data_IF_506769977241
#
_entry.id   IF_506769977241
#
_cell.length_a   1.000
_cell.length_b   1.000
_cell.length_c   1.000
_cell.angle_alpha   90.00
_cell.angle_beta   90.00
_cell.angle_gamma   90.00
#
_symmetry.space_group_name_H-M   'P 1'
#
loop_
_entity.id
_entity.type
_entity.pdbx_description
1 polymer ?
#
# COMPACT_ATOMS: atom_id res chain seq x y z
N UNK A 1 8.48 10.15 1.26
CA UNK A 1 7.92 9.55 0.39
C UNK A 1 7.36 10.57 -0.19
N UNK A 2 6.37 11.90 0.50
CA UNK A 2 5.92 12.73 0.08
C UNK A 2 6.64 13.60 -1.09
N UNK A 3 7.57 13.82 -1.15
CA UNK A 3 8.65 14.61 -2.18
C UNK A 3 8.37 13.70 -3.41
N UNK A 4 8.89 12.28 -3.42
CA UNK A 4 8.71 11.18 -4.42
C UNK A 4 7.32 11.22 -4.73
N UNK A 5 6.02 11.09 -3.98
CA UNK A 5 4.86 11.25 -4.90
C UNK A 5 4.40 12.42 -5.84
N UNK A 6 5.04 13.40 -5.09
CA UNK A 6 5.09 15.04 -6.03
C UNK A 6 5.84 15.58 -7.17
N UNK A 7 7.05 14.63 -7.05
CA UNK A 7 7.87 14.61 -8.37
C UNK A 7 7.53 13.54 -9.28
N UNK A 8 6.66 12.77 -8.95
CA UNK A 8 5.76 11.28 -9.50
C UNK A 8 5.06 12.16 -10.67
N UNK A 9 4.15 12.94 -9.89
CA UNK A 9 2.89 13.84 -10.41
C UNK A 9 2.76 14.44 -11.01
N UNK A 10 4.16 15.00 -11.19
CA UNK A 10 4.54 16.38 -12.19
C UNK A 10 4.16 15.93 -13.59
N UNK A 11 3.05 16.81 -13.55
CA UNK A 11 2.86 16.80 -15.51
C UNK A 11 3.30 18.15 -15.90
N UNK A 12 3.74 18.89 -15.46
CA UNK A 12 4.26 20.16 -15.98
C UNK A 12 5.05 20.11 -17.07
N UNK A 13 4.88 20.63 -18.32
CA UNK A 13 5.65 20.54 -19.05
C UNK A 13 7.18 20.44 -19.31
N UNK A 14 7.69 21.13 -18.33
CA UNK A 14 9.16 20.91 -18.14
C UNK A 14 9.60 20.20 -16.95
N UNK A 15 8.22 19.47 -16.12
CA UNK A 15 8.69 19.26 -14.89
C UNK A 15 8.94 20.17 -13.93
N UNK A 16 8.67 21.01 -14.05
CA UNK A 16 9.37 22.11 -12.94
C UNK A 16 9.38 21.68 -11.57
N UNK A 17 8.07 20.71 -10.84
CA UNK A 17 7.96 20.17 -9.44
C UNK A 17 9.40 19.79 -9.29
N UNK A 18 9.71 18.83 -10.01
CA UNK A 18 10.93 17.88 -9.87
C UNK A 18 12.45 19.02 -10.21
N UNK A 19 12.29 19.82 -10.52
CA UNK A 19 13.10 20.61 -10.72
C UNK A 19 13.68 21.80 -9.42
N UNK A 20 12.18 22.10 -8.69
CA UNK A 20 12.02 22.62 -7.50
C UNK A 20 12.87 21.65 -6.14
N UNK A 21 12.11 20.44 -6.35
CA UNK A 21 12.60 19.58 -5.45
C UNK A 21 14.48 19.18 -5.66
N UNK A 22 14.30 18.93 -6.63
CA UNK A 22 15.86 18.70 -6.48
C UNK A 22 16.90 19.73 -6.30
N UNK A 23 16.42 21.20 -6.31
CA UNK A 23 17.07 22.55 -6.00
C UNK A 23 17.18 22.51 -4.78
N UNK A 24 15.52 22.53 -3.70
CA UNK A 24 15.12 22.77 -2.63
C UNK A 24 15.93 21.69 -1.53
N UNK A 25 15.96 20.04 -1.95
CA UNK A 25 16.50 19.51 -0.85
C UNK A 25 17.39 18.81 -1.20
N UNK A 26 18.01 18.98 -3.10
CA UNK A 26 19.59 17.91 -3.10
C UNK A 26 20.69 19.32 -3.39
N UNK A 27 19.90 20.55 -3.40
CA UNK A 27 20.87 21.78 -3.88
C UNK A 27 21.28 21.25 -5.49
N UNK A 28 20.56 20.53 -6.27
CA UNK A 28 21.16 20.54 -7.57
C UNK A 28 20.10 21.24 -8.45
N UNK A 29 20.82 22.28 -9.51
CA UNK A 29 20.55 23.33 -9.94
C UNK A 29 20.47 22.93 -11.67
N UNK A 30 20.04 23.92 -11.93
CA UNK A 30 20.43 23.91 -13.43
C UNK A 30 20.57 22.95 -14.50
N UNK A 31 18.86 22.04 -13.77
CA UNK A 31 19.03 20.56 -14.25
C UNK A 31 18.04 20.81 -15.61
N UNK A 32 18.40 19.70 -16.49
CA UNK A 32 17.78 19.74 -18.23
C UNK A 32 16.72 19.16 -17.65
N UNK A 33 15.58 19.49 -18.82
CA UNK A 33 14.33 18.53 -19.01
C UNK A 33 14.72 16.96 -18.88
N UNK A 34 15.63 16.58 -19.39
CA UNK A 34 15.69 15.02 -19.90
C UNK A 34 16.55 14.45 -18.08
N UNK A 35 17.08 15.52 -17.18
CA UNK A 35 17.61 14.69 -16.19
C UNK A 35 16.52 14.59 -15.51
N UNK A 36 15.26 16.00 -15.22
CA UNK A 36 14.30 15.59 -14.72
C UNK A 36 13.35 14.69 -14.65
N UNK A 37 13.01 14.21 -16.32
CA UNK A 37 12.79 13.02 -16.74
C UNK A 37 13.00 11.80 -16.04
N UNK A 38 14.43 11.57 -16.06
CA UNK A 38 14.81 10.67 -15.77
C UNK A 38 14.93 10.37 -13.98
N UNK A 39 14.60 11.43 -13.39
CA UNK A 39 14.11 11.53 -11.54
C UNK A 39 12.95 10.76 -11.82
N UNK A 40 11.85 11.05 -12.08
CA UNK A 40 10.10 10.64 -12.57
C UNK A 40 10.16 9.30 -12.96
N UNK A 41 11.15 8.69 -13.81
CA UNK A 41 11.02 7.67 -14.30
C UNK A 41 11.49 6.59 -12.94
N UNK A 42 12.94 7.10 -12.50
CA UNK A 42 13.27 5.90 -11.12
C UNK A 42 11.98 6.44 -9.90
N UNK A 43 11.33 7.54 -9.62
CA UNK A 43 10.31 7.54 -8.70
C UNK A 43 9.02 6.51 -9.17
N UNK A 44 9.24 6.16 -10.19
CA UNK A 44 8.33 5.37 -10.52
C UNK A 44 8.53 3.74 -10.61
N UNK A 45 9.76 3.47 -10.57
CA UNK A 45 10.30 2.69 -10.88
C UNK A 45 10.89 2.42 -9.01
N UNK A 46 10.90 3.16 -8.39
CA UNK A 46 10.99 2.87 -6.93
C UNK A 46 9.47 2.56 -6.51
N UNK A 47 8.32 3.16 -6.90
CA UNK A 47 6.98 2.87 -6.21
C UNK A 47 6.36 1.64 -6.93
N UNK A 48 6.22 1.68 -8.13
CA UNK A 48 6.42 -0.23 -9.10
C UNK A 48 6.95 -0.97 -7.67
N UNK A 49 8.33 -1.41 -7.59
CA UNK A 49 8.89 -2.22 -6.78
C UNK A 49 8.28 -2.28 -5.42
N UNK A 50 8.27 -1.04 -4.99
CA UNK A 50 7.32 -1.12 -3.15
C UNK A 50 5.91 -1.84 -3.33
N UNK A 51 4.98 -1.23 -4.52
CA UNK A 51 3.94 -1.79 -4.86
C UNK A 51 3.69 -2.98 -4.45
N UNK A 52 4.17 -3.84 -5.80
CA UNK A 52 4.71 -5.32 -6.08
C UNK A 52 5.45 -6.16 -4.95
N UNK A 53 6.24 -5.75 -4.00
CA UNK A 53 6.87 -6.33 -2.71
C UNK A 53 5.47 -6.53 -1.66
N UNK A 54 4.77 -5.23 -1.57
CA UNK A 54 3.92 -5.62 -0.51
C UNK A 54 2.59 -6.00 -0.71
N UNK A 55 2.29 -6.31 -2.77
CA UNK A 55 1.24 -7.42 -2.72
C UNK A 55 1.82 -8.46 -3.03
N UNK A 56 3.39 -9.01 -3.00
CA UNK A 56 3.85 -10.25 -2.55
C UNK A 56 3.77 -10.69 -1.00
N UNK A 57 3.93 -9.84 -0.06
CA UNK A 57 3.97 -10.13 1.39
C UNK A 57 2.43 -10.34 1.82
N UNK A 58 1.26 -9.69 1.06
CA UNK A 58 -0.13 -9.80 1.26
C UNK A 58 -0.92 -11.50 0.91
N UNK A 59 -0.02 -11.58 -0.47
CA UNK A 59 -0.45 -13.35 -1.13
C UNK A 59 0.43 -14.14 -0.18
N UNK A 60 1.87 -13.85 0.28
CA UNK A 60 2.18 -14.62 1.23
C UNK A 60 1.58 -15.00 2.14
N UNK A 61 1.11 -13.91 2.90
CA UNK A 61 -0.19 -14.57 4.17
C UNK A 61 -1.20 -15.45 3.62
N UNK A 62 -2.16 -14.80 2.69
CA UNK A 62 -3.04 -15.44 1.92
C UNK A 62 -3.00 -17.01 1.73
N UNK A 63 -1.97 -17.57 0.86
CA UNK A 63 -1.07 -18.53 0.92
C UNK A 63 -1.02 -19.24 2.10
N UNK A 64 -0.62 -18.44 2.96
CA UNK A 64 -0.31 -19.55 4.33
C UNK A 64 -1.50 -20.08 5.29
N UNK A 65 -2.60 -18.93 5.00
CA UNK A 65 -3.79 -19.22 5.17
C UNK A 65 -4.62 -20.33 4.77
N UNK A 66 -4.18 -20.82 3.39
CA UNK A 66 -5.29 -21.42 2.55
C UNK A 66 -6.02 -20.50 2.05
N UNK A 67 -6.02 -19.16 1.84
CA UNK A 67 -6.94 -18.27 0.89
C UNK A 67 -6.43 -18.16 -0.26
N UNK A 68 -5.35 -18.40 -0.67
CA UNK A 68 -4.85 -18.05 -2.03
C UNK A 68 -4.97 -19.70 -2.91
N UNK A 69 -5.69 -20.68 -2.46
CA UNK A 69 -6.23 -21.72 -3.08
C UNK A 69 -7.42 -22.10 -3.35
N UNK A 70 -7.73 -23.03 -4.49
CA UNK A 70 -8.87 -23.44 -5.20
C UNK A 70 -9.76 -24.17 -3.86
N UNK A 71 -10.10 -23.45 -2.80
CA UNK A 71 -10.81 -24.28 -1.38
C UNK A 71 -11.98 -24.82 -1.99
N UNK A 72 -13.18 -26.02 -1.90
CA UNK A 72 -14.19 -25.71 -1.89
C UNK A 72 -15.31 -24.60 -0.86
N UNK A 73 -14.34 -24.22 0.04
CA UNK A 73 -14.57 -23.00 1.04
C UNK A 73 -14.61 -21.65 0.59
N UNK A 74 -15.02 -21.31 -0.53
CA UNK A 74 -14.57 -19.90 -1.14
C UNK A 74 -15.02 -18.81 -0.24
N UNK A 75 -13.77 -18.68 0.68
CA UNK A 75 -14.43 -17.25 1.68
C UNK A 75 -13.92 -16.19 1.49
N UNK A 76 -14.74 -15.13 1.05
CA UNK A 76 -14.84 -13.85 0.80
C UNK A 76 -13.36 -13.39 2.05
N UNK A 77 -12.15 -12.47 1.52
CA UNK A 77 -11.43 -12.22 2.40
C UNK A 77 -11.21 -10.56 2.12
N UNK A 78 -11.84 -9.74 3.58
CA UNK A 78 -11.36 -8.72 3.26
C UNK A 78 -9.69 -7.90 3.73
N UNK A 79 -9.08 -7.62 3.08
CA UNK A 79 -7.90 -6.85 3.78
C UNK A 79 -8.02 -5.44 4.00
N UNK A 80 -7.54 -4.96 5.16
CA UNK A 80 -7.57 -3.48 5.74
C UNK A 80 -6.28 -3.14 5.76
N UNK A 81 -6.27 -2.07 4.51
CA UNK A 81 -5.04 -1.26 4.65
C UNK A 81 -4.93 0.08 5.47
N UNK A 82 -4.02 0.08 6.10
CA UNK A 82 -3.90 2.00 6.70
C UNK A 82 -2.65 2.00 6.03
N UNK A 83 -2.23 3.65 6.07
CA UNK A 83 -1.14 4.38 5.94
C UNK A 83 -1.35 5.25 4.23
N UNK A 84 -0.45 6.60 4.81
CA UNK A 84 -0.49 7.56 4.08
C UNK A 84 0.04 6.93 2.51
N UNK A 85 0.80 6.60 2.12
CA UNK A 85 1.38 5.48 0.96
C UNK A 85 0.10 4.93 0.37
N UNK A 86 -0.22 4.16 0.80
CA UNK A 86 -1.77 3.56 0.05
C UNK A 86 -2.92 4.58 -0.11
N UNK A 87 -3.07 5.66 1.14
CA UNK A 87 -3.98 6.30 1.09
C UNK A 87 -3.89 7.67 -0.08
N UNK A 88 -2.51 8.23 -0.02
CA UNK A 88 -2.54 9.38 -0.87
C UNK A 88 -2.07 9.00 -2.32
N UNK A 89 -0.63 7.86 -2.43
CA UNK A 89 -0.49 7.35 -3.89
C UNK A 89 -0.88 6.70 -4.95
N UNK A 90 -2.02 6.96 -5.06
CA UNK A 90 -2.74 6.14 -6.07
C UNK A 90 -2.05 5.26 -6.87
N UNK A 91 -1.07 5.80 -7.67
CA UNK A 91 -0.38 5.08 -8.59
C UNK A 91 0.18 3.95 -7.79
N UNK A 92 0.72 3.54 -6.37
CA UNK A 92 1.13 2.64 -5.64
C UNK A 92 -0.07 1.79 -4.89
N UNK A 93 -1.03 2.50 -4.92
CA UNK A 93 -2.44 1.09 -4.40
C UNK A 93 -2.99 0.73 -5.67
N UNK A 94 -2.90 1.14 -6.65
CA UNK A 94 -3.77 0.57 -8.16
C UNK A 94 -2.61 -0.48 -8.57
N UNK A 95 -1.00 -0.08 -8.64
CA UNK A 95 -0.38 -1.25 -8.85
C UNK A 95 0.12 -2.33 -7.93
N UNK A 96 -0.45 -2.15 -6.35
CA UNK A 96 -0.08 -3.19 -5.50
C UNK A 96 -1.80 -4.20 -5.38
N UNK A 97 -2.63 -3.53 -5.70
CA UNK A 97 -3.81 -4.05 -5.87
C UNK A 97 -3.72 -4.98 -7.19
N UNK A 98 -3.17 -4.40 -8.49
CA UNK A 98 -3.08 -5.12 -9.76
C UNK A 98 -2.08 -6.13 -9.37
N UNK A 99 -0.79 -5.84 -8.57
CA UNK A 99 0.07 -7.30 -8.85
C UNK A 99 -0.89 -8.20 -8.01
N UNK A 100 -1.55 -8.10 -6.81
CA UNK A 100 -2.05 -9.00 -5.99
C UNK A 100 -2.79 -9.52 -6.77
N UNK A 101 -3.78 -8.73 -7.76
CA UNK A 101 -5.17 -9.34 -8.35
C UNK A 101 -4.18 -10.78 -9.57
N UNK A 102 -2.97 -9.92 -10.27
CA UNK A 102 -2.25 -10.68 -10.93
C UNK A 102 -2.02 -12.25 -10.36
N UNK A 103 -1.33 -12.39 -9.09
CA UNK A 103 -0.27 -13.17 -8.09
C UNK A 103 -2.09 -14.37 -7.99
N UNK A 104 -2.90 -14.05 -7.74
CA UNK A 104 -4.60 -14.48 -7.15
C UNK A 104 -4.88 -15.46 -8.71
N UNK A 105 -4.77 -14.50 -9.55
CA UNK A 105 -5.64 -15.15 -10.58
C UNK A 105 -7.44 -14.57 -11.18
N UNK A 106 -7.57 -14.96 -12.32
CA UNK A 106 -8.84 -14.53 -12.31
C UNK A 106 -10.31 -14.76 -11.75
N UNK A 107 -10.03 -16.71 -10.96
CA UNK A 107 -10.97 -16.99 -10.39
C UNK A 107 -10.84 -16.72 -8.87
N UNK A 108 -9.58 -16.29 -8.30
CA UNK A 108 -9.49 -16.03 -6.73
C UNK A 108 -9.88 -14.06 -6.71
N UNK A 109 -9.25 -13.66 -7.23
CA UNK A 109 -8.88 -11.98 -7.40
C UNK A 109 -10.14 -11.28 -6.73
N UNK A 110 -11.77 -12.16 -7.24
CA UNK A 110 -12.67 -11.43 -7.09
C UNK A 110 -13.44 -11.76 -5.42
N UNK A 111 -12.74 -13.21 -5.10
CA UNK A 111 -13.01 -13.61 -3.39
C UNK A 111 -11.95 -12.25 -2.60
N UNK A 112 -11.38 -11.58 -3.16
CA UNK A 112 -10.40 -10.94 -1.97
C UNK A 112 -10.33 -9.05 -2.54
N UNK A 113 -10.90 -8.73 -1.38
CA UNK A 113 -11.14 -7.25 -1.34
C UNK A 113 -10.51 -6.32 -0.53
N UNK A 114 -9.48 -5.38 -1.32
CA UNK A 114 -8.59 -4.46 -0.24
C UNK A 114 -9.62 -2.81 -0.01
N UNK A 115 -9.48 -3.02 1.37
CA UNK A 115 -10.25 -1.26 2.17
C UNK A 115 -9.04 -0.60 2.71
N UNK A 116 -9.51 0.54 2.17
CA UNK A 116 -8.41 1.34 3.71
C UNK A 116 -9.39 1.40 4.71
N UNK A 117 -8.68 1.63 6.03
CA UNK A 117 -8.59 1.15 7.43
C UNK A 117 -8.94 2.90 7.61
N UNK A 118 -9.47 3.35 8.85
CA UNK A 118 -9.05 4.27 9.31
C UNK A 118 -9.19 3.87 11.10
N UNK A 119 -7.82 4.46 11.66
CA UNK A 119 -7.54 4.45 12.91
C UNK A 119 -7.27 3.03 13.29
N UNK A 120 -6.39 2.31 13.00
CA UNK A 120 -6.39 1.24 13.23
C UNK A 120 -5.18 0.80 14.72
N UNK A 121 -4.85 1.96 15.02
CA UNK A 121 -4.24 2.05 16.26
C UNK A 121 -5.05 2.14 17.07
N UNK A 122 -6.23 3.36 17.31
CA UNK A 122 -7.00 3.43 18.19
C UNK A 122 -7.75 2.72 18.54
N UNK A 123 -8.71 2.37 17.33
CA UNK A 123 -9.83 1.25 17.60
C UNK A 123 -9.32 -0.07 17.97
N UNK A 124 -8.03 -0.63 17.46
CA UNK A 124 -7.22 -1.52 17.21
C UNK A 124 -6.96 -2.09 19.19
N UNK A 125 -6.34 -1.17 19.69
CA UNK A 125 -5.59 -0.83 20.95
C UNK A 125 -7.48 -1.11 21.67
N UNK A 126 -8.14 -0.09 21.54
CA UNK A 126 -9.65 -0.13 22.47
C UNK A 126 -10.23 -1.34 22.34
N UNK A 127 -10.37 -1.91 21.11
CA UNK A 127 -11.55 -3.38 21.14
C UNK A 127 -10.33 -4.65 21.56
N UNK A 128 -8.91 -4.88 21.58
CA UNK A 128 -8.14 -4.79 22.35
C UNK A 128 -8.34 -5.26 23.89
N UNK A 129 -8.32 -4.16 24.37
CA UNK A 129 -8.47 -3.51 25.88
C UNK A 129 -9.81 -4.60 26.53
N UNK A 130 -10.74 -3.98 25.69
CA UNK A 130 -12.15 -4.58 25.90
C UNK A 130 -12.36 -6.01 25.97
N UNK A 131 -12.08 -6.94 24.94
CA UNK A 131 -11.48 -8.31 25.17
C UNK A 131 -10.74 -8.44 26.31
N UNK A 132 -9.89 -8.15 26.20
CA UNK A 132 -9.43 -8.78 27.37
C UNK A 132 -10.29 -8.42 29.07
N UNK A 133 -10.87 -7.23 28.84
CA UNK A 133 -11.76 -6.99 30.14
C UNK A 133 -12.49 -8.15 30.58
N UNK A 134 -13.02 -8.44 29.09
CA UNK A 134 -14.45 -10.09 29.62
C UNK A 134 -13.84 -10.81 29.56
N UNK A 135 -12.48 -11.22 28.98
CA UNK A 135 -11.71 -13.11 29.68
C UNK A 135 -11.43 -12.47 31.32
N UNK A 136 -10.53 -11.61 31.72
CA UNK A 136 -10.95 -11.62 33.13
C UNK A 136 -12.06 -11.93 33.96
N UNK A 137 -12.81 -11.37 33.47
CA UNK A 137 -14.73 -11.85 34.31
C UNK A 137 -14.95 -12.91 34.09
N UNK A 138 -14.65 -13.96 33.04
CA UNK A 138 -15.32 -14.75 32.84
C UNK A 138 -14.11 -16.01 33.77
N UNK A 139 -13.16 -15.57 34.20
CA UNK A 139 -11.90 -16.32 34.75
C UNK A 139 -12.27 -15.92 36.16
N UNK A 140 -13.50 -14.71 36.64
CA UNK A 140 -13.44 -14.87 38.67
C UNK A 140 -14.97 -15.91 38.47
N UNK A 141 -15.42 -15.80 37.35
CA UNK A 141 -17.02 -16.43 37.69
C UNK A 141 -16.64 -18.32 37.55
N UNK A 142 -15.36 -18.95 37.77
CA UNK A 142 -15.01 -20.04 38.26
C UNK A 142 -14.25 -20.75 39.67
#
# INVERSE_FOLDING_TARGET
>A
TFHMLVMHHDASPDLETVGIKLKEIFEIESTSRKTRKLVVDVCKVIATRGARLAAAGIHGILKKLGRATDSPDKRRTVIAVDGGVYKYYTFFSKCMERTLSDMLGEELAPSVVIKPANDGSGLGAALLAASYSQYLQADEDY
#
